data_IF_970588314543
#
_entry.id   IF_970588314543
#
_cell.length_a   1.000
_cell.length_b   1.000
_cell.length_c   1.000
_cell.angle_alpha   90.00
_cell.angle_beta   90.00
_cell.angle_gamma   90.00
#
_symmetry.space_group_name_H-M   'P 1'
#
loop_
_entity.id
_entity.type
_entity.pdbx_description
1 polymer ?
#
# COMPACT_ATOMS: atom_id res chain seq x y z
N UNK A 1 13.73 15.72 -5.56
CA UNK A 1 14.45 14.22 -4.21
C UNK A 1 13.18 13.56 -4.12
N UNK A 2 14.15 12.04 -3.95
CA UNK A 2 13.54 10.88 -3.85
C UNK A 2 12.41 10.87 -3.13
N UNK A 3 11.41 10.85 -2.74
CA UNK A 3 10.65 10.48 -1.31
C UNK A 3 10.69 9.28 -1.03
N UNK A 4 11.11 9.55 0.43
CA UNK A 4 11.53 7.73 0.85
C UNK A 4 10.62 6.72 1.02
N UNK A 5 9.18 7.72 1.34
CA UNK A 5 7.82 7.00 1.13
C UNK A 5 6.73 7.68 0.34
N UNK A 6 5.89 6.95 -0.50
CA UNK A 6 4.72 7.03 -1.48
C UNK A 6 3.50 7.59 -0.81
N UNK A 7 3.31 6.59 0.14
CA UNK A 7 1.80 6.39 0.48
C UNK A 7 2.11 7.41 1.47
N UNK A 8 0.99 8.11 2.35
CA UNK A 8 0.32 8.94 3.25
C UNK A 8 0.41 8.69 4.12
N UNK A 9 0.86 7.01 4.60
CA UNK A 9 1.11 6.80 5.70
C UNK A 9 2.51 7.07 6.35
N UNK A 10 3.38 6.29 5.15
CA UNK A 10 4.90 6.57 5.76
C UNK A 10 5.23 7.61 5.72
N UNK A 11 4.84 8.69 4.88
CA UNK A 11 4.58 10.23 4.68
C UNK A 11 4.35 10.73 6.29
N UNK A 12 3.03 10.33 6.61
CA UNK A 12 2.69 10.84 8.74
C UNK A 12 3.94 10.40 9.48
N UNK A 13 4.17 9.16 8.94
CA UNK A 13 5.28 8.28 10.18
C UNK A 13 6.58 9.46 10.17
N UNK A 14 7.40 9.68 9.38
CA UNK A 14 8.29 10.72 8.76
C UNK A 14 8.16 11.43 9.37
N UNK A 15 7.12 12.34 9.22
CA UNK A 15 6.41 13.47 9.55
C UNK A 15 6.63 13.47 11.44
N UNK A 16 5.77 12.71 11.56
CA UNK A 16 6.31 12.11 13.13
C UNK A 16 7.19 11.91 13.83
N UNK A 17 8.59 11.17 13.02
CA UNK A 17 9.48 11.18 13.25
C UNK A 17 10.40 12.73 13.77
N UNK A 18 10.19 12.93 12.45
CA UNK A 18 10.60 14.70 11.85
C UNK A 18 10.35 16.27 13.13
N UNK A 19 9.21 15.54 13.82
CA UNK A 19 8.84 16.53 15.02
C UNK A 19 9.70 15.84 16.61
N UNK A 20 9.73 14.54 16.32
CA UNK A 20 10.36 14.15 17.86
C UNK A 20 11.90 13.77 18.23
N UNK A 21 12.84 13.84 16.74
CA UNK A 21 13.83 13.17 16.47
C UNK A 21 14.76 14.84 15.94
N UNK A 22 16.11 14.78 16.46
CA UNK A 22 17.15 16.08 15.80
C UNK A 22 17.44 15.83 13.91
N UNK A 23 17.01 16.96 13.32
CA UNK A 23 17.16 17.07 11.86
C UNK A 23 18.54 16.78 11.51
N UNK A 24 19.56 16.72 12.14
CA UNK A 24 20.97 16.38 11.66
C UNK A 24 20.77 15.10 11.33
N UNK A 25 20.56 14.27 12.79
CA UNK A 25 20.18 12.53 12.90
C UNK A 25 19.43 12.50 11.79
N UNK A 26 18.31 13.08 11.29
CA UNK A 26 17.07 12.02 10.39
C UNK A 26 17.97 12.35 9.26
N UNK A 27 18.81 13.53 8.96
CA UNK A 27 19.65 13.64 7.56
C UNK A 27 20.38 12.15 7.23
N UNK A 28 21.37 12.14 8.49
CA UNK A 28 21.84 11.64 8.25
C UNK A 28 21.77 10.04 7.96
N UNK A 29 20.78 9.52 8.91
CA UNK A 29 19.86 8.62 9.04
C UNK A 29 19.15 8.09 7.03
N UNK A 30 18.66 9.41 6.77
CA UNK A 30 18.10 9.43 5.44
C UNK A 30 19.22 8.31 4.42
N UNK A 31 20.15 9.37 4.82
CA UNK A 31 22.00 8.90 3.71
C UNK A 31 22.35 7.53 4.20
N UNK A 32 21.93 6.90 5.26
CA UNK A 32 22.16 5.80 5.46
C UNK A 32 21.27 4.67 5.01
N UNK A 33 19.70 5.10 4.93
CA UNK A 33 18.62 4.17 4.46
C UNK A 33 19.03 3.93 2.65
N UNK A 34 19.45 5.01 2.03
CA UNK A 34 19.84 5.55 0.69
C UNK A 34 21.02 4.84 0.09
N UNK A 35 22.37 4.77 0.83
CA UNK A 35 23.42 4.60 0.89
C UNK A 35 23.19 2.90 0.48
N UNK A 36 22.35 2.42 1.26
CA UNK A 36 22.08 0.36 1.46
C UNK A 36 23.01 0.26 2.78
N UNK A 37 22.96 1.12 3.55
CA UNK A 37 24.26 0.87 4.54
C UNK A 37 23.12 0.09 5.68
N UNK A 38 21.82 -0.47 5.64
CA UNK A 38 21.14 -0.78 6.52
C UNK A 38 21.17 -2.61 5.91
N UNK A 39 22.10 -3.54 6.06
CA UNK A 39 22.38 -4.52 5.70
C UNK A 39 21.71 -5.77 5.85
N UNK A 40 20.73 -5.71 7.30
CA UNK A 40 19.54 -6.59 7.69
C UNK A 40 18.59 -6.01 8.21
N UNK A 41 17.48 -6.39 7.68
CA UNK A 41 16.05 -5.41 8.91
C UNK A 41 14.98 -6.62 8.88
N UNK A 42 14.79 -6.78 10.23
CA UNK A 42 13.65 -7.89 10.63
C UNK A 42 12.61 -7.61 11.47
N UNK A 43 11.68 -7.88 11.73
CA UNK A 43 10.16 -7.61 12.47
C UNK A 43 9.97 -8.87 12.95
N UNK A 44 9.60 -8.76 14.01
CA UNK A 44 9.49 -10.33 15.15
C UNK A 44 8.90 -10.04 16.38
N UNK A 45 7.29 -10.19 16.55
CA UNK A 45 7.19 -9.74 18.16
C UNK A 45 7.34 -8.58 18.51
N UNK A 46 6.60 -7.60 17.14
CA UNK A 46 6.31 -5.98 17.73
C UNK A 46 8.21 -5.37 17.65
N UNK A 47 9.35 -6.23 17.67
CA UNK A 47 10.60 -5.32 17.49
C UNK A 47 11.01 -6.04 16.67
N UNK A 48 11.91 -4.70 16.11
CA UNK A 48 12.33 -4.49 14.99
C UNK A 48 13.85 -4.85 15.30
N UNK A 49 14.26 -5.35 14.59
CA UNK A 49 15.86 -5.87 14.58
C UNK A 49 16.82 -5.33 13.02
N UNK A 50 17.88 -4.36 13.26
CA UNK A 50 18.34 -4.45 11.94
C UNK A 50 20.15 -4.10 12.31
N UNK A 51 20.79 -4.46 11.17
CA UNK A 51 22.52 -4.25 11.42
C UNK A 51 22.51 -3.24 10.45
N UNK A 52 23.44 -1.91 10.62
CA UNK A 52 23.64 -1.05 9.78
C UNK A 52 25.04 -0.96 10.12
N UNK A 53 25.93 -1.14 8.71
CA UNK A 53 26.99 -0.59 8.82
C UNK A 53 27.36 1.08 9.05
N UNK A 54 28.64 0.88 9.88
CA UNK A 54 28.81 2.48 10.58
C UNK A 54 30.11 2.73 9.64
N UNK A 55 30.60 3.95 9.87
CA UNK A 55 31.64 4.52 8.93
C UNK A 55 33.11 4.35 9.84
N UNK A 56 33.90 4.22 9.26
CA UNK A 56 35.50 4.40 9.96
C UNK A 56 35.52 5.48 11.07
N UNK A 57 35.94 5.89 12.07
CA UNK A 57 35.71 7.19 12.87
C UNK A 57 37.01 6.80 13.95
N UNK A 58 37.89 7.46 13.81
CA UNK A 58 39.17 7.06 14.37
C UNK A 58 38.96 8.11 15.92
N UNK A 59 38.46 9.22 15.77
CA UNK A 59 38.02 9.86 17.06
C UNK A 59 37.85 8.87 18.15
N UNK A 60 36.57 7.79 17.24
CA UNK A 60 35.74 6.66 18.11
C UNK A 60 36.42 5.37 18.58
N UNK A 61 37.89 5.02 18.00
CA UNK A 61 38.77 4.35 18.23
C UNK A 61 37.90 3.58 17.19
N UNK A 62 37.00 3.79 16.06
CA UNK A 62 36.91 2.92 14.97
C UNK A 62 37.77 3.25 13.56
N UNK A 63 38.21 1.67 13.27
CA UNK A 63 39.50 2.12 12.42
C UNK A 63 39.13 1.05 11.09
N UNK A 64 38.24 0.18 11.70
CA UNK A 64 37.25 -0.47 10.23
C UNK A 64 35.98 -0.32 10.24
N UNK A 65 34.72 -0.40 9.30
CA UNK A 65 33.46 -0.01 8.88
C UNK A 65 32.96 -0.95 10.09
N UNK A 66 32.60 -0.94 11.19
CA UNK A 66 31.54 -1.38 12.02
C UNK A 66 30.54 -2.09 11.59
N UNK A 67 29.64 -3.17 11.76
CA UNK A 67 28.33 -3.44 11.83
C UNK A 67 27.61 -3.64 13.16
N UNK A 68 26.50 -2.23 13.44
CA UNK A 68 25.87 -2.00 14.73
C UNK A 68 24.91 -2.61 14.63
N UNK A 69 24.28 -3.57 15.83
CA UNK A 69 23.19 -3.92 15.77
C UNK A 69 22.05 -3.20 15.99
N UNK A 70 20.67 -2.94 16.09
CA UNK A 70 19.67 -1.64 16.37
C UNK A 70 18.76 -2.67 16.75
N UNK A 71 18.21 -1.66 17.88
CA UNK A 71 16.71 -2.60 18.33
C UNK A 71 15.87 -1.75 18.22
N UNK A 72 14.42 -1.47 17.78
CA UNK A 72 13.07 -0.94 17.82
C UNK A 72 11.93 -1.31 18.73
N UNK A 73 11.82 -0.81 19.84
CA UNK A 73 10.32 -1.36 19.94
C UNK A 73 9.16 -0.24 20.40
N UNK A 74 8.12 -0.61 19.52
CA UNK A 74 7.19 0.79 19.95
C UNK A 74 6.49 0.50 21.09
N UNK A 75 5.87 1.47 22.21
CA UNK A 75 4.83 1.35 23.07
C UNK A 75 3.92 0.59 22.72
N UNK A 76 3.53 -0.77 23.18
CA UNK A 76 2.67 -0.96 22.62
C UNK A 76 0.90 -0.60 23.31
N UNK A 77 -0.17 -0.31 22.63
CA UNK A 77 -1.47 -0.05 22.70
C UNK A 77 -2.01 -1.40 23.81
N UNK A 78 -2.67 -0.83 25.26
CA UNK A 78 -3.10 -1.94 25.62
C UNK A 78 -4.70 -2.45 25.16
N UNK A 79 -4.51 -3.97 25.55
CA UNK A 79 -5.41 -5.09 24.94
C UNK A 79 -7.05 -3.74 25.13
N UNK A 80 -7.71 -3.57 26.19
CA UNK A 80 -8.64 -2.94 26.50
C UNK A 80 -8.80 -1.36 25.78
N UNK A 81 -7.66 -0.66 25.66
CA UNK A 81 -7.70 0.41 24.29
C UNK A 81 -8.03 0.39 22.61
N UNK A 82 -6.90 -0.90 22.62
CA UNK A 82 -7.41 -1.74 21.36
C UNK A 82 -8.78 -2.05 21.30
N UNK A 83 -9.53 -2.92 22.15
CA UNK A 83 -10.74 -3.45 21.63
C UNK A 83 -12.02 -1.99 21.48
N UNK A 84 -11.68 -0.99 22.67
CA UNK A 84 -12.14 0.67 22.49
C UNK A 84 -12.10 0.82 21.41
N UNK A 85 -10.81 0.85 20.65
CA UNK A 85 -10.88 1.67 19.14
C UNK A 85 -11.12 0.46 18.19
N UNK A 86 -11.45 -0.47 18.39
CA UNK A 86 -11.60 -1.07 17.40
C UNK A 86 -13.31 -1.24 17.43
N UNK A 87 -13.82 -1.35 18.63
CA UNK A 87 -15.05 -0.91 18.24
C UNK A 87 -15.73 0.51 17.58
N UNK A 88 -14.76 1.46 18.07
CA UNK A 88 -15.43 2.68 17.37
C UNK A 88 -15.14 3.09 16.06
N UNK A 89 -14.15 2.12 15.82
CA UNK A 89 -13.47 2.07 14.00
C UNK A 89 -14.95 1.26 13.29
N UNK A 90 -15.06 -0.18 14.22
CA UNK A 90 -16.69 -1.09 13.88
C UNK A 90 -17.42 -0.06 13.71
N UNK A 91 -18.08 0.88 14.31
CA UNK A 91 -18.95 1.62 14.54
C UNK A 91 -19.57 2.59 12.87
N UNK A 92 -17.88 2.85 12.51
CA UNK A 92 -18.29 3.36 11.50
C UNK A 92 -18.13 2.58 10.20
N UNK A 93 -18.93 2.77 8.95
CA UNK A 93 -19.37 2.02 7.94
C UNK A 93 -18.20 2.11 7.12
N UNK A 94 -17.58 3.80 6.87
CA UNK A 94 -16.75 3.74 5.81
C UNK A 94 -15.11 3.81 6.69
N UNK A 95 -15.08 3.83 7.44
CA UNK A 95 -14.01 2.96 8.22
C UNK A 95 -13.66 1.35 8.47
N UNK A 96 -14.45 0.73 8.80
CA UNK A 96 -14.66 -1.07 8.89
C UNK A 96 -14.35 -1.24 6.92
N UNK A 97 -15.20 -1.10 6.20
CA UNK A 97 -15.48 -1.25 5.35
C UNK A 97 -14.03 -1.23 4.02
N UNK A 98 -13.22 -0.23 4.62
CA UNK A 98 -11.66 0.20 3.96
C UNK A 98 -10.83 -0.78 4.69
N UNK A 99 -11.06 -1.07 6.17
CA UNK A 99 -10.18 -2.04 7.00
C UNK A 99 -9.87 -3.46 6.79
N UNK A 100 -11.89 -3.65 5.96
CA UNK A 100 -11.71 -5.03 5.44
C UNK A 100 -11.31 -5.77 4.59
N UNK A 101 -10.92 -4.96 3.48
CA UNK A 101 -10.10 -4.36 2.06
C UNK A 101 -8.79 -4.36 2.48
N UNK A 102 -8.16 -4.50 3.74
CA UNK A 102 -6.74 -4.17 3.91
C UNK A 102 -6.31 -3.05 3.24
N UNK A 103 -7.24 -1.67 3.57
CA UNK A 103 -7.22 -0.51 3.29
C UNK A 103 -7.21 0.55 4.95
N UNK A 104 -6.30 1.30 4.78
CA UNK A 104 -6.02 1.64 6.03
C UNK A 104 -7.05 3.36 5.72
N UNK A 105 -7.93 3.63 6.17
CA UNK A 105 -8.35 5.28 5.78
C UNK A 105 -7.82 6.28 6.67
N UNK A 106 -7.93 7.40 5.67
CA UNK A 106 -6.76 8.86 5.58
C UNK A 106 -7.38 8.98 7.44
N UNK A 107 -8.65 9.06 8.10
CA UNK A 107 -9.02 9.68 8.67
C UNK A 107 -9.12 8.50 9.85
N UNK A 108 -8.39 7.81 10.05
CA UNK A 108 -8.14 6.97 11.13
C UNK A 108 -7.56 7.31 12.29
N UNK A 109 -6.15 8.23 12.13
CA UNK A 109 -6.06 9.00 13.27
C UNK A 109 -6.79 9.57 14.50
N UNK A 110 -8.04 10.51 13.53
CA UNK A 110 -9.50 10.98 14.04
C UNK A 110 -10.01 10.16 14.74
N UNK A 111 -9.86 8.60 14.84
CA UNK A 111 -10.89 7.75 15.34
C UNK A 111 -9.76 7.42 16.80
N UNK A 112 -8.84 7.07 16.71
CA UNK A 112 -7.90 7.42 17.78
C UNK A 112 -8.05 8.14 18.50
N UNK A 113 -7.72 9.44 18.37
CA UNK A 113 -7.97 10.85 18.75
C UNK A 113 -8.68 11.16 19.64
N UNK A 114 -10.35 10.67 19.22
CA UNK A 114 -11.05 10.54 19.98
C UNK A 114 -10.83 9.71 21.70
N UNK A 115 -10.30 8.72 21.56
CA UNK A 115 -9.89 7.87 22.75
C UNK A 115 -8.79 8.32 23.49
N UNK A 116 -8.22 9.58 23.08
CA UNK A 116 -6.84 9.73 23.50
C UNK A 116 -5.80 9.02 22.96
N UNK A 117 -6.07 8.31 21.93
CA UNK A 117 -4.85 7.25 21.65
C UNK A 117 -4.29 8.02 20.42
N UNK A 118 -3.20 7.01 20.09
CA UNK A 118 -2.11 7.94 19.26
C UNK A 118 -1.84 6.23 18.48
N UNK A 119 -2.10 5.70 17.06
CA UNK A 119 -1.50 4.97 16.25
C UNK A 119 -0.03 5.34 15.76
N UNK A 120 0.22 6.83 15.20
CA UNK A 120 1.33 6.69 15.06
C UNK A 120 2.51 7.60 15.91
N UNK A 121 3.46 7.05 16.68
CA UNK A 121 4.48 7.62 17.36
C UNK A 121 4.37 9.18 17.56
N UNK A 122 3.88 10.14 18.53
CA UNK A 122 3.95 11.41 18.53
C UNK A 122 5.02 12.20 19.48
N UNK A 123 5.55 10.72 20.75
CA UNK A 123 6.03 11.75 21.26
C UNK A 123 7.44 10.52 22.10
N UNK A 124 8.89 11.08 22.06
CA UNK A 124 9.94 10.10 22.23
C UNK A 124 9.95 8.76 22.95
N UNK A 125 8.94 8.95 24.12
CA UNK A 125 8.85 7.82 24.87
C UNK A 125 7.98 6.81 24.08
N UNK A 126 7.08 6.78 23.11
CA UNK A 126 6.95 5.68 22.14
C UNK A 126 7.43 4.74 21.63
N UNK A 127 8.54 5.57 21.76
CA UNK A 127 9.46 4.30 21.06
C UNK A 127 10.94 3.72 22.69
N UNK A 128 11.39 2.25 22.37
CA UNK A 128 12.73 1.87 23.00
C UNK A 128 13.24 1.36 21.97
N UNK A 129 14.59 2.65 21.98
CA UNK A 129 15.41 1.97 20.99
C UNK A 129 16.66 1.96 21.67
N UNK A 130 17.89 0.87 20.82
CA UNK A 130 19.07 0.33 21.47
C UNK A 130 20.11 0.52 20.12
N UNK A 131 21.34 0.92 20.20
CA UNK A 131 22.23 0.39 19.24
C UNK A 131 23.50 0.08 19.93
N UNK A 132 24.31 -0.94 19.32
CA UNK A 132 25.66 -0.67 19.79
C UNK A 132 26.73 0.08 19.40
N UNK A 133 26.23 1.00 18.84
CA UNK A 133 27.54 2.35 18.12
C UNK A 133 27.93 3.24 19.15
N UNK A 134 29.19 3.59 18.93
CA UNK A 134 29.73 4.39 20.42
C UNK A 134 28.98 5.96 20.51
N UNK A 135 28.03 6.26 19.77
CA UNK A 135 27.63 7.25 19.83
C UNK A 135 26.33 7.48 21.28
N UNK A 136 26.50 8.53 21.94
CA UNK A 136 25.81 8.26 23.54
C UNK A 136 24.34 8.96 23.52
N UNK A 137 24.17 9.33 22.07
CA UNK A 137 22.83 10.29 21.97
C UNK A 137 21.76 9.00 21.27
N UNK A 138 20.63 9.00 21.57
CA UNK A 138 19.47 8.23 21.65
C UNK A 138 18.21 8.94 21.18
N UNK A 139 17.79 8.54 19.77
CA UNK A 139 17.90 7.48 18.75
C UNK A 139 19.50 8.16 18.45
N UNK A 140 20.27 7.27 17.61
CA UNK A 140 21.09 7.35 16.86
C UNK A 140 21.21 7.62 15.37
N UNK A 141 21.82 8.21 14.32
CA UNK A 141 21.82 8.23 13.24
C UNK A 141 21.77 6.57 12.37
N UNK A 142 22.08 5.83 12.95
CA UNK A 142 21.80 4.03 12.22
C UNK A 142 20.47 4.10 12.34
N UNK A 143 19.80 4.57 13.76
CA UNK A 143 18.50 4.24 14.19
C UNK A 143 17.43 5.02 13.34
N UNK A 144 17.87 6.15 12.97
CA UNK A 144 17.18 7.32 11.95
C UNK A 144 17.19 6.37 10.47
N UNK A 145 18.09 5.50 10.47
CA UNK A 145 18.37 4.71 8.88
C UNK A 145 17.63 3.98 8.79
N UNK A 146 17.29 3.20 9.55
CA UNK A 146 15.71 2.27 9.85
C UNK A 146 14.65 2.45 10.46
N UNK A 147 14.28 3.57 10.45
CA UNK A 147 13.03 4.49 10.37
C UNK A 147 12.57 4.43 8.92
N UNK A 148 13.69 5.12 8.32
CA UNK A 148 13.37 5.48 7.14
C UNK A 148 12.99 3.93 6.56
N UNK A 149 13.40 2.89 6.52
CA UNK A 149 13.27 1.81 5.62
C UNK A 149 11.86 1.13 6.00
N UNK A 150 11.70 1.09 7.68
CA UNK A 150 10.54 1.05 8.07
C UNK A 150 9.55 1.56 7.39
N UNK A 151 9.51 3.05 7.04
CA UNK A 151 8.75 3.92 6.81
C UNK A 151 8.35 3.14 5.21
N UNK A 152 9.11 2.66 4.38
CA UNK A 152 9.19 2.04 2.82
C UNK A 152 8.33 1.06 2.67
N UNK A 153 8.65 0.16 4.29
CA UNK A 153 8.11 -1.46 4.56
C UNK A 153 6.14 -0.73 5.06
N UNK A 154 5.90 0.13 5.64
CA UNK A 154 4.44 0.61 6.03
C UNK A 154 3.95 1.43 4.72
N UNK A 155 5.05 1.71 3.51
CA UNK A 155 4.11 1.88 2.11
C UNK A 155 3.54 0.25 1.21
N UNK A 156 4.13 -0.23 1.44
CA UNK A 156 3.85 -1.59 1.25
C UNK A 156 3.17 -2.65 1.95
N UNK A 157 2.80 -2.51 3.48
CA UNK A 157 2.21 -3.15 4.49
C UNK A 157 2.03 -2.04 5.65
N UNK A 158 0.43 -1.35 5.33
CA UNK A 158 0.16 -0.23 6.49
C UNK A 158 -0.45 -0.90 8.09
N UNK A 159 -0.54 -2.03 7.61
CA UNK A 159 -1.17 -2.95 8.78
C UNK A 159 0.19 -3.46 10.02
N UNK A 160 1.52 -3.34 9.24
CA UNK A 160 2.48 -3.39 10.21
C UNK A 160 2.65 -2.49 11.20
N UNK A 161 1.68 -1.28 11.10
CA UNK A 161 1.89 -0.08 12.29
C UNK A 161 1.21 -1.10 13.50
N UNK A 162 0.33 -1.65 13.35
CA UNK A 162 -0.91 -2.40 14.27
C UNK A 162 -0.26 -3.27 14.88
N UNK A 163 0.48 -4.42 14.42
CA UNK A 163 1.43 -5.27 14.96
C UNK A 163 2.47 -4.39 15.89
N UNK A 164 3.14 -3.60 15.11
CA UNK A 164 3.92 -2.66 15.96
C UNK A 164 3.68 -2.37 17.54
N UNK A 165 2.30 -2.03 17.43
CA UNK A 165 1.24 -1.54 18.81
C UNK A 165 1.11 -2.43 18.94
N UNK A 166 0.99 -3.70 18.87
CA UNK A 166 0.28 -4.94 19.87
C UNK A 166 -0.47 -5.45 19.75
N UNK A 167 -1.25 -4.96 17.96
CA UNK A 167 -2.47 -5.92 17.64
C UNK A 167 -2.23 -6.83 16.50
N UNK A 168 -2.38 -7.90 16.56
CA UNK A 168 -1.76 -8.75 15.19
C UNK A 168 -3.07 -8.92 14.04
N UNK A 169 -3.20 -9.04 13.26
CA UNK A 169 -3.92 -9.40 11.96
C UNK A 169 -5.08 -10.67 12.45
N UNK A 170 -4.97 -10.61 12.81
CA UNK A 170 -5.90 -11.89 13.11
C UNK A 170 -6.54 -11.35 14.45
N UNK A 171 -6.46 -10.88 15.65
CA UNK A 171 -6.50 -10.15 16.46
C UNK A 171 -7.43 -8.47 16.05
N UNK A 172 -7.30 -8.05 15.04
CA UNK A 172 -7.87 -7.18 14.42
C UNK A 172 -9.30 -7.64 14.19
N UNK A 173 -8.94 -8.66 13.06
CA UNK A 173 -9.80 -9.74 12.44
C UNK A 173 -11.32 -9.94 12.96
N UNK A 174 -10.73 -10.98 14.51
CA UNK A 174 -11.76 -11.11 15.79
C UNK A 174 -12.37 -10.04 16.22
N UNK A 175 -11.67 -8.82 16.35
CA UNK A 175 -12.12 -7.27 16.94
C UNK A 175 -13.19 -7.11 16.25
N UNK A 176 -12.83 -6.88 14.67
CA UNK A 176 -13.85 -6.18 13.74
C UNK A 176 -15.19 -7.65 13.60
N UNK A 177 -14.54 -8.67 13.84
CA UNK A 177 -15.82 -9.46 13.66
C UNK A 177 -16.95 -9.75 14.61
N UNK A 178 -16.79 -8.59 16.17
CA UNK A 178 -17.72 -8.35 17.14
C UNK A 178 -19.00 -8.00 16.75
N UNK A 179 -18.42 -6.91 15.78
CA UNK A 179 -19.37 -5.98 15.11
C UNK A 179 -20.43 -6.39 14.37
N UNK A 180 -21.99 -6.14 14.06
CA UNK A 180 -22.41 -6.58 12.85
C UNK A 180 -22.28 -6.54 11.86
N UNK A 181 -21.81 -5.30 11.33
CA UNK A 181 -21.46 -4.47 10.23
C UNK A 181 -19.97 -5.55 9.90
N UNK A 182 -18.90 -5.96 10.86
CA UNK A 182 -17.79 -6.41 10.54
C UNK A 182 -18.17 -7.79 10.50
N UNK A 183 -19.23 -8.65 10.98
CA UNK A 183 -19.93 -9.91 10.53
C UNK A 183 -20.20 -9.95 8.94
N UNK A 184 -21.01 -9.07 8.72
CA UNK A 184 -21.76 -9.51 7.45
C UNK A 184 -20.35 -9.26 6.43
N UNK A 185 -19.29 -8.31 6.42
CA UNK A 185 -18.42 -7.82 5.67
C UNK A 185 -17.42 -9.05 5.80
N UNK A 186 -17.22 -9.47 6.88
CA UNK A 186 -16.36 -10.90 6.76
C UNK A 186 -16.66 -11.91 6.56
N UNK A 187 -18.12 -12.32 6.20
CA UNK A 187 -18.67 -13.34 5.43
C UNK A 187 -18.73 -12.98 3.69
N UNK A 188 -18.78 -12.29 3.43
CA UNK A 188 -18.72 -11.80 2.14
C UNK A 188 -16.95 -12.11 1.17
N UNK A 189 -16.13 -11.37 2.41
CA UNK A 189 -15.07 -11.53 2.35
C UNK A 189 -13.92 -12.88 1.89
N UNK A 190 -14.56 -13.79 2.97
CA UNK A 190 -15.08 -15.47 3.10
C UNK A 190 -14.90 -16.13 1.90
N UNK A 191 -16.61 -16.10 1.30
CA UNK A 191 -16.76 -15.99 0.34
C UNK A 191 -15.85 -15.67 -1.73
N UNK A 192 -15.28 -14.18 -1.06
CA UNK A 192 -14.35 -14.05 -1.99
C UNK A 192 -13.16 -14.91 -2.38
N UNK A 193 -12.97 -15.26 -0.84
CA UNK A 193 -11.67 -16.26 -0.82
C UNK A 193 -11.85 -17.86 -1.17
N UNK A 194 -12.98 -18.00 -1.71
CA UNK A 194 -12.78 -19.33 -1.99
C UNK A 194 -11.97 -19.07 -3.38
N UNK A 195 -11.02 -20.02 -3.65
CA UNK A 195 -9.90 -20.09 -4.80
C UNK A 195 -10.97 -19.91 -6.06
N UNK A 196 -10.81 -19.19 -7.00
CA UNK A 196 -11.86 -19.45 -8.36
C UNK A 196 -11.31 -21.15 -8.49
N UNK A 197 -12.09 -22.02 -8.98
CA UNK A 197 -12.12 -23.04 -9.36
C UNK A 197 -10.94 -22.86 -10.44
N UNK A 198 -10.43 -23.36 -11.16
CA UNK A 198 -9.36 -23.23 -12.16
C UNK A 198 -10.40 -23.77 -13.34
N UNK A 199 -11.22 -23.29 -14.19
CA UNK A 199 -12.05 -23.04 -15.47
C UNK A 199 -11.45 -23.21 -16.36
N UNK A 200 -11.02 -24.59 -16.61
CA UNK A 200 -10.23 -25.35 -18.04
C UNK A 200 -10.65 -24.94 -19.56
N UNK A 201 -11.50 -23.96 -19.03
CA UNK A 201 -12.25 -23.12 -20.50
C UNK A 201 -12.19 -21.37 -20.08
N UNK A 202 -11.81 -20.61 -20.20
CA UNK A 202 -11.81 -19.09 -20.08
C UNK A 202 -13.52 -19.07 -20.87
N UNK A 203 -13.51 -20.04 -21.93
CA UNK A 203 -15.02 -19.73 -23.30
C UNK A 203 -16.00 -20.71 -22.46
N UNK A 204 -17.12 -20.31 -21.88
CA UNK A 204 -18.31 -21.35 -22.18
C UNK A 204 -18.25 -21.87 -23.30
N UNK A 205 -18.49 -23.45 -23.32
CA UNK A 205 -18.48 -24.29 -24.19
C UNK A 205 -19.53 -23.82 -24.84
N UNK A 206 -19.78 -23.00 -25.91
CA UNK A 206 -20.84 -22.85 -27.15
C UNK A 206 -21.78 -23.99 -27.09
N UNK A 207 -23.05 -24.18 -26.40
CA UNK A 207 -23.77 -25.11 -26.57
C UNK A 207 -24.16 -25.46 -28.33
N UNK A 208 -23.43 -26.18 -28.66
CA UNK A 208 -23.91 -26.26 -29.94
C UNK A 208 -25.30 -25.91 -30.69
N UNK A 209 -25.62 -24.87 -31.11
CA UNK A 209 -26.59 -24.92 -31.49
C UNK A 209 -26.66 -25.62 -32.69
N UNK A 210 -27.54 -26.52 -32.93
CA UNK A 210 -28.08 -27.38 -33.88
C UNK A 210 -27.66 -26.72 -35.33
N UNK A 211 -26.80 -26.89 -36.18
CA UNK A 211 -26.28 -25.63 -37.26
C UNK A 211 -27.63 -25.65 -37.83
N UNK A 212 -28.23 -24.44 -37.94
CA UNK A 212 -28.89 -23.60 -39.09
C UNK A 212 -28.18 -23.95 -40.53
N UNK A 213 -28.91 -25.33 -41.55
CA UNK A 213 -28.10 -24.91 -42.65
C UNK A 213 -28.13 -23.55 -43.51
N UNK A 214 -26.23 -23.44 -43.44
CA UNK A 214 -26.72 -21.52 -43.53
C UNK A 214 -26.65 -22.21 -45.36
N UNK A 215 -27.80 -21.83 -46.37
CA UNK A 215 -28.13 -21.84 -47.30
C UNK A 215 -27.34 -21.30 -48.87
N UNK A 216 -26.23 -20.78 -48.31
CA UNK A 216 -24.91 -20.00 -49.21
C UNK A 216 -24.02 -19.71 -48.07
N UNK A 217 -22.72 -19.48 -48.79
CA UNK A 217 -22.02 -18.88 -48.26
C UNK A 217 -22.05 -17.48 -48.28
N UNK A 218 -22.79 -16.57 -49.12
CA UNK A 218 -22.94 -15.53 -49.05
C UNK A 218 -23.68 -15.07 -47.90
N UNK A 219 -24.94 -16.21 -47.78
CA UNK A 219 -25.65 -15.70 -46.47
C UNK A 219 -24.71 -15.89 -45.08
N UNK A 220 -23.73 -16.92 -44.87
CA UNK A 220 -23.05 -16.62 -44.37
C UNK A 220 -22.28 -15.79 -43.42
N UNK A 221 -21.52 -15.00 -44.54
CA UNK A 221 -20.79 -14.38 -44.69
C UNK A 221 -21.50 -12.60 -44.17
N UNK A 222 -22.95 -12.28 -44.87
CA UNK A 222 -23.38 -11.29 -44.77
C UNK A 222 -24.99 -11.67 -43.42
N UNK A 223 -24.96 -12.32 -42.99
CA UNK A 223 -25.94 -12.84 -41.98
C UNK A 223 -27.60 -12.54 -43.05
N UNK A 224 -28.15 -12.99 -42.54
CA UNK A 224 -29.69 -13.03 -42.45
C UNK A 224 -30.59 -11.44 -42.37
N UNK A 225 -29.91 -10.12 -41.85
CA UNK A 225 -30.36 -9.22 -41.85
C UNK A 225 -29.08 -8.51 -42.77
N UNK A 226 -29.43 -7.32 -43.58
CA UNK A 226 -28.70 -6.18 -44.39
C UNK A 226 -28.21 -5.15 -42.78
N UNK A 227 -26.77 -5.18 -43.07
CA UNK A 227 -26.66 -3.97 -41.92
C UNK A 227 -26.74 -2.96 -42.48
N UNK A 228 -27.42 -1.86 -41.39
CA UNK A 228 -27.92 -0.32 -41.82
C UNK A 228 -26.93 0.34 -42.54
N UNK A 229 -27.22 0.91 -43.88
CA UNK A 229 -26.30 1.54 -44.27
C UNK A 229 -25.40 2.36 -43.97
N UNK A 230 -26.32 3.26 -43.00
CA UNK A 230 -25.51 4.61 -42.00
C UNK A 230 -25.43 3.73 -40.34
N UNK A 231 -24.44 4.10 -40.12
CA UNK A 231 -24.03 3.73 -38.91
C UNK A 231 -23.74 4.90 -38.27
N UNK A 232 -24.83 5.30 -37.09
CA UNK A 232 -24.45 6.57 -36.20
C UNK A 232 -23.32 5.94 -35.42
N UNK A 233 -22.46 7.33 -35.94
CA UNK A 233 -21.51 7.48 -35.09
C UNK A 233 -22.00 7.44 -33.14
N UNK A 234 -20.88 6.38 -32.57
CA UNK A 234 -20.78 6.44 -31.39
C UNK A 234 -20.91 7.54 -30.72
N UNK A 235 -21.05 8.22 -29.44
CA UNK A 235 -20.97 9.72 -29.24
C UNK A 235 -19.36 9.60 -28.35
N UNK A 236 -18.86 10.52 -28.97
CA UNK A 236 -17.44 10.22 -28.26
C UNK A 236 -16.98 10.43 -27.18
N UNK A 237 -16.19 9.20 -26.36
CA UNK A 237 -16.36 8.89 -25.29
C UNK A 237 -15.32 10.12 -24.43
N UNK A 238 -16.30 10.96 -23.19
CA UNK A 238 -15.96 11.92 -22.38
C UNK A 238 -14.58 11.67 -21.94
N UNK A 239 -14.06 10.25 -21.40
CA UNK A 239 -13.04 10.28 -20.71
C UNK A 239 -12.15 9.74 -21.17
N UNK A 240 -10.88 10.29 -21.58
CA UNK A 240 -10.06 9.68 -22.72
C UNK A 240 -8.97 8.50 -21.75
N UNK A 241 -8.97 7.27 -22.57
CA UNK A 241 -8.17 6.56 -21.77
C UNK A 241 -8.85 5.53 -20.54
N UNK A 242 -10.11 5.54 -20.90
CA UNK A 242 -11.09 4.92 -19.64
C UNK A 242 -10.57 3.42 -19.20
N UNK A 243 -9.87 2.36 -20.53
CA UNK A 243 -9.80 1.26 -20.40
C UNK A 243 -8.58 0.96 -19.52
N UNK A 244 -7.45 2.49 -19.45
CA UNK A 244 -6.37 2.21 -19.14
C UNK A 244 -6.65 2.43 -17.40
N UNK A 245 -7.15 4.04 -17.24
CA UNK A 245 -7.31 4.05 -16.19
C UNK A 245 -8.24 3.09 -14.96
N UNK A 246 -9.11 1.98 -15.59
CA UNK A 246 -9.47 0.79 -15.21
C UNK A 246 -8.75 -0.06 -14.93
N UNK A 247 -7.38 -0.42 -15.29
CA UNK A 247 -6.45 -1.04 -14.93
C UNK A 247 -5.38 -0.75 -13.56
N UNK A 248 -5.82 0.40 -13.43
CA UNK A 248 -4.84 1.12 -12.84
C UNK A 248 -3.43 1.56 -13.04
N UNK A 249 -2.95 2.31 -12.12
CA UNK A 249 -1.40 2.89 -12.58
C UNK A 249 -0.17 2.08 -12.52
N UNK A 250 0.82 2.14 -13.09
CA UNK A 250 1.87 1.38 -13.07
C UNK A 250 2.24 -0.07 -12.99
N UNK A 251 1.98 -0.36 -13.96
CA UNK A 251 1.56 -2.02 -14.58
C UNK A 251 2.80 -2.54 -14.63
N UNK A 252 3.35 -3.86 -14.46
CA UNK A 252 4.85 -4.26 -13.90
C UNK A 252 5.76 -4.13 -15.09
N UNK A 253 5.25 -3.80 -16.73
CA UNK A 253 6.14 -3.68 -17.87
C UNK A 253 6.28 -2.00 -17.76
N UNK A 254 5.96 -1.33 -16.79
CA UNK A 254 6.15 0.24 -17.16
C UNK A 254 7.49 0.72 -15.81
N UNK A 255 8.70 1.03 -16.26
CA UNK A 255 9.74 1.01 -15.57
C UNK A 255 9.73 2.00 -15.57
N UNK A 256 9.21 3.52 -16.06
CA UNK A 256 9.11 4.26 -15.74
C UNK A 256 8.96 5.03 -14.30
N UNK A 257 9.41 6.39 -13.89
CA UNK A 257 9.16 6.67 -12.75
C UNK A 257 7.44 7.79 -13.03
N UNK A 258 7.17 7.96 -14.48
CA UNK A 258 6.36 8.95 -14.51
C UNK A 258 4.83 8.42 -14.64
N UNK A 259 3.80 8.62 -14.23
CA UNK A 259 2.27 7.76 -14.22
C UNK A 259 1.94 7.20 -16.05
N UNK A 260 2.06 6.11 -16.20
CA UNK A 260 1.70 5.40 -17.03
C UNK A 260 -0.05 5.76 -17.33
N UNK A 261 -0.70 5.90 -16.73
CA UNK A 261 -1.99 6.58 -16.71
C UNK A 261 -2.19 7.76 -17.29
N UNK A 262 -1.12 8.84 -16.72
CA UNK A 262 -1.19 10.53 -17.37
C UNK A 262 -0.39 10.01 -19.03
N UNK A 263 0.57 9.04 -19.20
CA UNK A 263 0.97 9.30 -20.51
C UNK A 263 0.13 8.77 -21.17
N UNK A 264 -0.91 7.63 -20.85
CA UNK A 264 -1.37 7.05 -21.90
C UNK A 264 -2.53 8.31 -22.08
N UNK A 265 -3.52 8.95 -20.98
CA UNK A 265 -4.12 10.11 -21.50
C UNK A 265 -4.09 11.14 -22.18
N UNK A 266 -2.62 11.51 -22.05
CA UNK A 266 -2.01 12.69 -23.20
C UNK A 266 -1.97 12.05 -24.26
N UNK A 267 -1.66 10.40 -24.60
CA UNK A 267 -1.60 9.91 -25.83
C UNK A 267 -2.85 9.83 -26.40
N UNK A 268 -3.66 9.02 -25.85
CA UNK A 268 -4.79 9.01 -26.19
C UNK A 268 -5.91 10.82 -26.89
N UNK A 269 -5.50 11.54 -25.39
CA UNK A 269 -6.30 13.06 -26.24
C UNK A 269 -5.17 13.62 -27.38
N UNK A 270 -3.74 13.30 -27.86
CA UNK A 270 -3.54 13.44 -28.82
C UNK A 270 -3.63 12.96 -30.29
N UNK A 271 -4.08 12.18 -29.96
CA UNK A 271 -4.98 10.77 -31.76
C UNK A 271 -6.48 11.15 -31.41
N UNK A 272 -7.07 11.62 -30.44
CA UNK A 272 -8.71 12.49 -30.78
C UNK A 272 -8.45 13.55 -31.17
N UNK A 273 -7.75 14.43 -31.00
CA UNK A 273 -7.26 15.92 -31.46
C UNK A 273 -6.43 15.51 -33.00
N UNK A 274 -5.72 14.77 -33.36
CA UNK A 274 -5.26 14.81 -34.64
C UNK A 274 -6.20 13.81 -35.59
N UNK A 275 -7.13 13.49 -35.28
CA UNK A 275 -7.95 12.14 -36.17
C UNK A 275 -9.28 12.81 -35.81
N UNK A 276 -9.61 13.55 -36.10
CA UNK A 276 -10.63 14.23 -35.51
C UNK A 276 -11.73 13.91 -37.04
N UNK A 277 -11.22 13.46 -38.14
CA UNK A 277 -11.98 12.99 -38.96
C UNK A 277 -12.54 10.93 -39.03
N UNK A 278 -11.83 10.68 -38.40
CA UNK A 278 -12.37 9.13 -38.36
C UNK A 278 -13.21 8.70 -36.94
N UNK A 279 -13.16 9.88 -36.26
CA UNK A 279 -14.29 9.72 -35.29
C UNK A 279 -15.65 10.58 -35.28
#
# INVERSE_FOLDING_TARGET
MAQFSRTWWGQRFIAALEKIMDSGRLSRGRSYARGGKVKSFGIKDGVITAKVRGSVNPYFGVYTEPLYTTTIEFKSISAANWSAAIAYVASKASLISRLMLNEIPDNIDNAFAKLDLHLLPHHEDDFKTECSCPDWSNPCKHIAGVYYLLAAQLDQDPFLLFELRGLSREALQKELAKSPLGQALSAELTLAKSAPEPDLSYFTKPTVQTSVAVGSLKDFWHGAKRLPQTVEAAPQASVPAILVKKQGDFPPFWDKESSFVETMEELYGRIRTKNTQLF
#
